data_IF_249792858585
#
_entry.id   IF_249792858585
#
_cell.length_a   1.000
_cell.length_b   1.000
_cell.length_c   1.000
_cell.angle_alpha   90.00
_cell.angle_beta   90.00
_cell.angle_gamma   90.00
#
_symmetry.space_group_name_H-M   'P 1'
#
loop_
_entity.id
_entity.type
_entity.pdbx_description
1 polymer ?
#
# COMPACT_ATOMS: atom_id res chain seq x y z
N UNK A 1 20.58 3.92 60.45
CA UNK A 1 20.27 5.85 60.20
C UNK A 1 20.62 5.77 58.63
N UNK A 2 20.22 4.76 57.40
CA UNK A 2 20.92 4.33 56.30
C UNK A 2 19.83 5.12 55.34
N UNK A 3 18.31 5.04 55.68
CA UNK A 3 17.57 5.30 54.59
C UNK A 3 17.55 6.92 53.90
N UNK A 4 18.07 7.69 54.66
CA UNK A 4 18.72 9.36 54.55
C UNK A 4 19.76 9.30 53.50
N UNK A 5 20.79 8.80 53.92
CA UNK A 5 22.01 8.35 52.94
C UNK A 5 21.90 7.73 51.52
N UNK A 6 21.13 6.57 51.73
CA UNK A 6 20.44 6.32 50.35
C UNK A 6 19.39 7.12 49.23
N UNK A 7 18.48 7.93 49.97
CA UNK A 7 17.97 8.54 49.50
C UNK A 7 18.58 9.97 48.92
N UNK A 8 19.65 10.35 49.60
CA UNK A 8 20.24 12.04 49.47
C UNK A 8 21.17 11.17 47.66
N UNK A 9 21.50 10.07 48.00
CA UNK A 9 22.56 9.50 46.74
C UNK A 9 21.38 9.08 45.37
N UNK A 10 20.00 8.88 45.56
CA UNK A 10 19.26 8.37 44.59
C UNK A 10 19.22 9.85 44.13
N UNK A 11 18.38 10.78 44.84
CA UNK A 11 18.26 12.71 44.34
C UNK A 11 19.76 12.50 43.45
N UNK A 12 20.79 12.68 44.10
CA UNK A 12 22.01 13.26 43.43
C UNK A 12 22.43 12.07 41.97
N UNK A 13 21.96 11.07 42.31
CA UNK A 13 22.01 10.31 40.51
C UNK A 13 20.92 10.30 39.60
N UNK A 14 19.62 10.65 40.23
CA UNK A 14 18.17 11.26 39.26
C UNK A 14 18.69 12.53 38.69
N UNK A 15 19.33 13.66 39.36
CA UNK A 15 19.64 14.50 38.73
C UNK A 15 20.56 14.97 37.21
N UNK A 16 21.56 13.91 37.98
CA UNK A 16 22.71 13.98 37.15
C UNK A 16 22.35 13.35 35.68
N UNK A 17 21.82 12.35 36.07
CA UNK A 17 20.64 11.32 34.51
C UNK A 17 19.72 12.41 34.15
N UNK A 18 19.15 13.41 34.39
CA UNK A 18 18.05 14.42 33.88
C UNK A 18 19.21 15.16 33.27
N UNK A 19 19.96 16.13 33.70
CA UNK A 19 21.23 16.89 32.96
C UNK A 19 21.81 16.21 31.73
N UNK A 20 22.35 14.47 32.07
CA UNK A 20 22.37 13.96 30.76
C UNK A 20 21.42 13.71 29.74
N UNK A 21 20.18 13.50 29.82
CA UNK A 21 18.92 13.26 29.22
C UNK A 21 18.62 14.64 28.68
N UNK A 22 18.95 16.01 29.26
CA UNK A 22 18.80 17.39 28.97
C UNK A 22 19.43 17.48 27.43
N UNK A 23 21.08 17.40 28.06
CA UNK A 23 22.05 17.72 26.99
C UNK A 23 22.02 16.45 25.55
N UNK A 24 21.75 15.44 26.16
CA UNK A 24 21.65 14.40 24.84
C UNK A 24 19.66 14.82 23.94
N UNK A 25 18.89 15.34 24.62
CA UNK A 25 17.79 15.72 24.03
C UNK A 25 17.89 16.82 22.78
N UNK A 26 18.92 18.25 23.68
CA UNK A 26 19.55 19.15 22.86
C UNK A 26 19.80 18.90 21.32
N UNK A 27 20.79 17.95 21.51
CA UNK A 27 21.89 17.70 20.28
C UNK A 27 21.04 16.91 19.69
N UNK A 28 19.94 16.02 19.75
CA UNK A 28 19.15 15.44 18.94
C UNK A 28 18.21 16.15 18.14
N UNK A 29 18.14 17.20 19.02
CA UNK A 29 16.74 18.32 18.57
C UNK A 29 17.54 19.17 17.19
N UNK A 30 18.92 19.69 17.51
CA UNK A 30 19.75 19.83 16.81
C UNK A 30 20.06 19.37 15.44
N UNK A 31 20.21 17.88 15.57
CA UNK A 31 20.32 16.95 14.05
C UNK A 31 19.07 17.00 13.21
N UNK A 32 18.03 16.77 13.52
CA UNK A 32 16.89 16.90 13.15
C UNK A 32 16.55 18.26 12.24
N UNK A 33 16.77 18.97 13.09
CA UNK A 33 16.61 20.53 12.63
C UNK A 33 17.84 20.77 11.09
N UNK A 34 19.19 20.10 11.29
CA UNK A 34 19.93 19.88 10.26
C UNK A 34 19.37 18.98 9.18
N UNK A 35 18.61 17.92 9.96
CA UNK A 35 18.20 16.98 8.96
C UNK A 35 17.40 17.22 8.14
N UNK A 36 16.49 18.71 8.62
CA UNK A 36 15.13 19.19 7.84
C UNK A 36 15.63 19.99 6.35
N UNK A 37 16.94 20.67 6.59
CA UNK A 37 17.15 21.39 5.20
C UNK A 37 18.06 20.50 4.25
N UNK A 38 18.60 19.33 4.40
CA UNK A 38 19.46 18.18 3.78
C UNK A 38 17.95 17.40 3.00
N UNK A 39 16.96 17.26 3.90
CA UNK A 39 15.57 16.32 3.08
C UNK A 39 15.02 17.43 1.78
N UNK A 40 14.96 18.16 1.88
CA UNK A 40 14.24 19.49 0.94
C UNK A 40 15.39 19.72 -0.72
N UNK A 41 16.87 19.87 0.14
CA UNK A 41 17.79 19.55 -1.06
C UNK A 41 17.66 18.40 -1.95
N UNK A 42 17.33 17.33 -1.59
CA UNK A 42 17.07 15.68 -1.38
C UNK A 42 15.91 15.38 -2.52
N UNK A 43 14.94 16.12 -1.81
CA UNK A 43 13.88 16.40 -2.36
C UNK A 43 13.35 17.07 -3.94
N UNK A 44 14.27 18.30 -4.55
CA UNK A 44 14.69 18.56 -5.14
C UNK A 44 15.38 18.10 -6.36
N UNK A 45 16.50 17.54 -5.86
CA UNK A 45 17.51 16.68 -7.02
C UNK A 45 17.01 15.26 -7.22
N UNK A 46 16.22 15.07 -6.76
CA UNK A 46 14.78 13.62 -7.11
C UNK A 46 14.18 14.67 -7.93
N UNK A 47 13.14 15.53 -8.03
CA UNK A 47 12.44 15.81 -8.44
C UNK A 47 12.99 15.77 -10.29
N UNK A 48 14.50 16.63 -9.73
CA UNK A 48 14.95 17.19 -11.01
C UNK A 48 15.34 15.82 -11.98
N UNK A 49 15.77 14.57 -10.98
CA UNK A 49 16.15 13.75 -12.26
C UNK A 49 14.72 12.72 -12.62
N UNK A 50 13.86 12.39 -11.81
CA UNK A 50 12.30 12.41 -11.91
C UNK A 50 11.90 12.99 -13.56
N UNK A 51 12.13 14.38 -13.59
CA UNK A 51 11.81 15.07 -14.94
C UNK A 51 12.69 14.23 -16.07
N UNK A 52 13.92 14.32 -16.12
CA UNK A 52 14.71 13.57 -17.07
C UNK A 52 14.50 12.32 -17.56
N UNK A 53 14.12 11.58 -16.26
CA UNK A 53 13.94 10.14 -16.52
C UNK A 53 12.43 9.79 -17.65
N UNK A 54 11.58 11.15 -16.83
CA UNK A 54 10.55 11.51 -17.97
C UNK A 54 10.36 11.49 -19.31
N UNK A 55 11.44 12.20 -19.45
CA UNK A 55 11.56 12.76 -21.04
C UNK A 55 12.58 11.79 -21.88
N UNK A 56 13.47 11.07 -21.49
CA UNK A 56 14.17 9.94 -22.15
C UNK A 56 13.37 8.59 -22.27
N UNK A 57 12.38 8.19 -21.32
CA UNK A 57 11.55 7.61 -21.91
C UNK A 57 10.43 7.94 -22.44
N UNK A 58 9.71 9.48 -23.03
CA UNK A 58 8.92 9.38 -23.75
C UNK A 58 9.58 9.27 -25.07
N UNK A 59 11.15 9.85 -25.39
CA UNK A 59 11.71 9.73 -26.93
C UNK A 59 12.14 8.53 -26.94
N UNK A 60 12.24 7.23 -26.07
CA UNK A 60 12.55 5.86 -25.91
C UNK A 60 11.12 5.37 -26.80
N UNK A 61 10.05 5.69 -26.09
CA UNK A 61 8.65 5.15 -26.42
C UNK A 61 7.87 5.67 -27.84
N UNK A 62 8.48 6.70 -28.15
CA UNK A 62 8.45 7.16 -29.79
C UNK A 62 8.86 6.25 -30.55
N UNK A 63 10.46 5.76 -30.02
CA UNK A 63 11.51 5.36 -30.99
C UNK A 63 10.35 3.67 -31.39
N UNK A 64 10.50 3.16 -30.36
CA UNK A 64 9.65 2.05 -30.50
C UNK A 64 8.23 1.44 -30.75
N UNK A 65 7.59 3.04 -31.01
CA UNK A 65 6.12 3.24 -32.40
C UNK A 65 6.34 3.17 -33.15
N UNK A 66 7.90 3.93 -33.70
CA UNK A 66 7.95 4.14 -35.07
C UNK A 66 8.62 2.28 -35.54
N UNK A 67 9.33 2.24 -34.73
CA UNK A 67 9.84 0.45 -35.32
C UNK A 67 8.76 -0.31 -34.72
N UNK A 68 7.77 -0.28 -34.27
CA UNK A 68 6.35 -1.17 -34.78
C UNK A 68 5.34 -0.59 -35.94
N UNK A 69 5.28 -0.08 -36.20
CA UNK A 69 4.53 0.82 -37.33
C UNK A 69 5.60 0.41 -38.59
N UNK A 70 6.61 -0.18 -38.77
CA UNK A 70 7.09 -0.41 -39.77
C UNK A 70 6.78 -2.05 -39.55
N UNK A 71 6.15 -2.64 -39.09
CA UNK A 71 6.11 -4.48 -39.03
C UNK A 71 5.04 -3.93 -39.73
N UNK A 72 4.60 -4.33 -40.56
CA UNK A 72 2.33 -4.28 -41.36
C UNK A 72 2.06 -5.62 -41.01
N UNK A 73 0.85 -5.19 -40.19
CA UNK A 73 0.26 -6.39 -39.55
C UNK A 73 -0.48 -7.29 -40.84
N UNK A 74 0.06 -8.14 -41.54
CA UNK A 74 -0.82 -8.91 -42.35
C UNK A 74 -0.18 -10.37 -41.72
N UNK A 75 -1.74 -10.78 -41.62
CA UNK A 75 -1.59 -12.57 -41.59
C UNK A 75 -1.57 -13.26 -39.60
N UNK A 76 -2.27 -12.60 -38.84
CA UNK A 76 -2.58 -13.54 -37.72
C UNK A 76 -4.00 -13.33 -37.54
N UNK A 77 -5.25 -14.66 -37.86
CA UNK A 77 -6.01 -14.55 -37.64
C UNK A 77 -6.23 -15.80 -36.41
N UNK A 78 -6.36 -14.58 -35.05
CA UNK A 78 -7.33 -15.52 -34.02
C UNK A 78 -8.26 -14.33 -33.31
N UNK A 79 -9.53 -14.91 -33.45
CA UNK A 79 -10.59 -14.08 -33.13
C UNK A 79 -10.08 -14.01 -31.14
N UNK A 80 -10.29 -12.89 -30.26
CA UNK A 80 -10.62 -12.81 -28.87
C UNK A 80 -9.79 -13.90 -27.98
N UNK A 81 -8.75 -12.91 -26.99
CA UNK A 81 -8.67 -12.69 -25.62
C UNK A 81 -7.44 -12.29 -25.57
N UNK A 82 -6.82 -10.81 -25.25
CA UNK A 82 -5.51 -10.55 -25.22
C UNK A 82 -5.15 -10.86 -23.55
N UNK A 83 -4.15 -11.42 -23.75
CA UNK A 83 -3.32 -11.11 -22.57
C UNK A 83 -1.62 -11.54 -22.92
N UNK A 84 -0.83 -10.84 -23.61
CA UNK A 84 0.28 -10.87 -24.27
C UNK A 84 1.58 -11.33 -22.92
N UNK A 85 1.20 -12.41 -22.36
CA UNK A 85 2.73 -12.76 -21.87
C UNK A 85 3.85 -12.90 -23.32
N UNK A 86 4.69 -12.54 -23.57
CA UNK A 86 5.67 -12.60 -24.61
C UNK A 86 6.35 -14.40 -24.47
N UNK A 87 5.47 -15.40 -24.89
CA UNK A 87 5.97 -16.90 -24.84
C UNK A 87 7.15 -16.76 -26.18
N UNK A 88 8.27 -16.27 -25.86
CA UNK A 88 9.02 -16.74 -26.72
C UNK A 88 9.54 -18.45 -26.33
N UNK A 89 8.94 -19.39 -26.92
CA UNK A 89 8.36 -20.95 -27.23
C UNK A 89 10.03 -20.87 -27.41
N UNK A 90 10.29 -21.13 -26.25
CA UNK A 90 11.95 -21.71 -26.24
C UNK A 90 11.10 -22.88 -24.91
N UNK A 91 11.02 -24.00 -25.95
CA UNK A 91 10.26 -25.25 -24.84
C UNK A 91 11.03 -25.53 -23.42
N UNK A 92 11.29 -24.63 -22.67
CA UNK A 92 12.58 -24.50 -21.17
C UNK A 92 11.38 -24.53 -19.96
N UNK A 93 11.19 -25.98 -19.74
CA UNK A 93 10.87 -26.07 -18.39
C UNK A 93 11.19 -25.67 -17.50
N UNK A 94 10.71 -24.62 -16.95
CA UNK A 94 11.39 -23.98 -15.75
C UNK A 94 12.05 -24.94 -15.02
N UNK A 95 13.36 -24.15 -14.55
CA UNK A 95 14.28 -25.52 -13.93
C UNK A 95 13.75 -24.52 -12.31
N UNK A 96 14.17 -25.43 -11.47
CA UNK A 96 13.59 -24.96 -10.23
C UNK A 96 14.98 -23.81 -9.76
N UNK A 97 15.81 -23.73 -10.05
CA UNK A 97 16.41 -23.09 -9.83
C UNK A 97 16.17 -21.69 -10.34
N UNK A 98 15.59 -21.37 -11.64
CA UNK A 98 14.67 -20.29 -11.96
C UNK A 98 13.73 -20.10 -11.26
N UNK A 99 12.86 -21.09 -10.89
CA UNK A 99 11.58 -20.37 -9.57
C UNK A 99 12.19 -20.04 -8.70
N UNK A 100 13.13 -20.30 -7.90
CA UNK A 100 13.61 -20.22 -6.48
C UNK A 100 14.24 -18.40 -7.13
N UNK A 101 14.63 -18.08 -8.05
CA UNK A 101 14.73 -16.83 -8.13
C UNK A 101 13.67 -15.85 -8.03
N UNK A 102 12.75 -16.52 -8.68
CA UNK A 102 11.30 -15.12 -8.67
C UNK A 102 10.92 -15.57 -6.98
N UNK A 103 11.35 -16.24 -6.05
CA UNK A 103 10.71 -16.64 -4.66
C UNK A 103 9.89 -17.46 -4.62
N UNK A 104 9.65 -18.59 -5.94
CA UNK A 104 8.92 -19.33 -6.15
C UNK A 104 9.78 -20.68 -5.46
N UNK A 105 9.64 -20.78 -3.70
CA UNK A 105 10.16 -21.55 -3.11
C UNK A 105 9.65 -22.45 -3.10
N UNK A 106 10.37 -24.33 -2.80
CA UNK A 106 9.28 -25.20 -2.73
C UNK A 106 8.04 -25.42 -1.86
N UNK A 107 8.50 -24.85 -0.80
CA UNK A 107 6.78 -24.36 0.62
C UNK A 107 5.80 -23.87 -0.01
N UNK A 108 6.12 -23.17 -1.31
CA UNK A 108 5.06 -22.24 -1.28
C UNK A 108 4.16 -23.07 -3.07
N UNK A 109 5.08 -23.76 -3.54
CA UNK A 109 4.83 -24.41 -4.42
C UNK A 109 3.94 -25.49 -3.71
N UNK A 110 3.98 -26.47 -2.34
CA UNK A 110 3.56 -27.61 -1.89
C UNK A 110 1.85 -26.53 -1.00
N UNK A 111 2.48 -25.50 -0.73
CA UNK A 111 1.40 -24.91 0.32
C UNK A 111 0.30 -24.49 -1.03
N UNK A 112 0.17 -23.66 -2.40
CA UNK A 112 -0.50 -23.81 -3.61
C UNK A 112 -0.46 -25.02 -3.95
N UNK A 113 -0.02 -26.09 -4.27
CA UNK A 113 -0.89 -27.59 -4.33
C UNK A 113 -1.74 -27.78 -3.44
N UNK A 114 -1.74 -27.47 -2.18
CA UNK A 114 -2.94 -27.76 -1.11
C UNK A 114 -4.20 -27.08 -1.19
N UNK A 115 -3.86 -25.85 -1.67
CA UNK A 115 -5.82 -25.17 -2.09
C UNK A 115 -6.16 -25.81 -2.79
N UNK A 116 -7.39 -25.92 -2.11
CA UNK A 116 -8.64 -26.76 -2.89
C UNK A 116 -10.01 -25.89 -3.24
N UNK A 117 -10.83 -26.02 -4.14
CA UNK A 117 -11.98 -25.60 -3.84
C UNK A 117 -12.46 -25.75 -2.52
N UNK A 118 -12.27 -26.04 -1.84
CA UNK A 118 -13.19 -26.51 -0.53
C UNK A 118 -12.71 -25.83 0.44
N UNK A 119 -11.91 -25.16 0.18
CA UNK A 119 -10.53 -23.89 1.04
C UNK A 119 -11.51 -23.11 0.75
N UNK A 120 -12.26 -22.25 0.06
CA UNK A 120 -12.99 -21.23 -0.18
C UNK A 120 -14.34 -21.47 0.90
N UNK A 121 -15.14 -22.40 1.32
CA UNK A 121 -16.47 -22.73 1.50
C UNK A 121 -16.54 -21.83 2.76
N UNK A 122 -15.44 -21.58 3.35
CA UNK A 122 -15.72 -20.99 4.86
C UNK A 122 -15.76 -19.34 4.28
N UNK A 123 -15.43 -19.47 3.42
CA UNK A 123 -15.46 -17.75 3.02
C UNK A 123 -16.58 -17.26 2.90
N UNK A 124 -16.61 -15.97 3.80
CA UNK A 124 -17.87 -15.35 4.04
C UNK A 124 -18.41 -13.98 2.58
N UNK A 125 -18.39 -14.85 1.24
CA UNK A 125 -18.48 -13.77 0.27
C UNK A 125 -20.15 -13.53 -0.03
N UNK A 126 -20.83 -14.49 0.73
CA UNK A 126 -22.32 -13.74 0.76
C UNK A 126 -22.68 -12.55 1.35
N UNK A 127 -21.85 -12.40 2.98
CA UNK A 127 -22.22 -12.06 4.10
C UNK A 127 -21.77 -9.97 3.78
N UNK A 128 -20.44 -9.89 3.10
CA UNK A 128 -20.38 -8.94 2.64
C UNK A 128 -21.18 -8.35 1.72
N UNK A 129 -22.02 -8.89 0.80
CA UNK A 129 -22.59 -7.85 0.22
C UNK A 129 -24.55 -7.84 0.94
N UNK A 130 -24.62 -8.80 1.87
CA UNK A 130 -26.00 -8.84 2.41
C UNK A 130 -25.58 -7.83 3.98
N UNK A 131 -24.52 -7.20 4.26
CA UNK A 131 -24.03 -6.38 5.03
C UNK A 131 -24.22 -5.32 5.00
N UNK A 132 -23.90 -4.62 3.28
CA UNK A 132 -23.96 -3.47 2.63
C UNK A 132 -25.09 -3.12 2.65
N UNK A 133 -26.17 -4.44 1.98
CA UNK A 133 -27.55 -4.08 1.42
C UNK A 133 -28.55 -3.70 2.88
N UNK A 134 -27.93 -4.37 4.02
CA UNK A 134 -28.89 -4.00 5.23
C UNK A 134 -28.50 -3.07 5.57
N UNK A 135 -27.35 -2.34 5.20
CA UNK A 135 -26.90 -0.70 5.80
C UNK A 135 -27.61 0.15 5.07
N UNK A 136 -27.59 0.07 4.10
CA UNK A 136 -28.47 0.58 2.61
C UNK A 136 -30.34 0.46 3.36
N UNK A 137 -30.88 -0.43 3.58
CA UNK A 137 -32.38 -0.65 3.85
C UNK A 137 -32.27 -0.01 4.89
N UNK A 138 -31.52 0.11 6.29
CA UNK A 138 -31.52 0.57 7.30
C UNK A 138 -31.69 2.33 7.12
N UNK A 139 -31.14 2.66 6.76
CA UNK A 139 -30.68 3.99 5.95
C UNK A 139 -32.13 4.87 5.56
N UNK A 140 -32.26 3.83 4.41
CA UNK A 140 -33.62 4.39 3.51
C UNK A 140 -34.72 4.07 4.59
N UNK A 141 -34.64 3.13 5.36
CA UNK A 141 -36.08 3.25 6.85
C UNK A 141 -35.77 4.65 7.61
N UNK A 142 -34.93 4.90 7.89
CA UNK A 142 -34.64 6.59 8.73
C UNK A 142 -34.70 7.58 7.75
N UNK A 143 -34.59 7.51 6.84
CA UNK A 143 -34.84 9.02 5.71
C UNK A 143 -36.48 8.92 5.10
N UNK A 144 -36.64 7.80 5.29
CA UNK A 144 -38.83 8.06 5.38
C UNK A 144 -39.28 7.93 6.36
N UNK A 145 -38.71 7.46 8.06
CA UNK A 145 -39.27 7.64 9.33
C UNK A 145 -39.24 9.09 9.00
N UNK A 146 -38.12 9.80 8.77
CA UNK A 146 -37.76 11.01 9.30
C UNK A 146 -38.49 12.21 8.22
N UNK A 147 -39.02 12.03 7.32
CA UNK A 147 -40.07 12.53 6.08
C UNK A 147 -41.71 12.63 6.62
N UNK A 148 -42.03 11.10 6.76
CA UNK A 148 -43.19 10.91 7.45
C UNK A 148 -43.41 11.46 8.95
N UNK A 149 -42.62 11.93 9.48
CA UNK A 149 -42.43 12.61 11.17
C UNK A 149 -42.58 14.21 10.82
N UNK A 150 -41.95 14.59 9.61
CA UNK A 150 -41.68 16.13 9.48
C UNK A 150 -43.39 16.55 8.68
N UNK A 151 -43.77 15.66 7.82
CA UNK A 151 -45.07 16.13 7.09
C UNK A 151 -45.97 15.74 8.44
N UNK A 152 -46.31 14.57 8.92
CA UNK A 152 -47.47 14.71 9.98
C UNK A 152 -47.50 16.14 10.91
N UNK A 153 -45.82 16.50 11.38
CA UNK A 153 -45.78 18.02 11.99
C UNK A 153 -46.36 19.20 11.46
N UNK A 154 -46.56 18.92 10.16
CA UNK A 154 -46.40 20.26 9.52
C UNK A 154 -48.10 20.29 8.97
N UNK A 155 -49.16 19.12 9.11
CA UNK A 155 -50.16 19.10 9.00
C UNK A 155 -51.38 20.55 10.03
N UNK A 156 -51.35 21.42 9.36
CA UNK A 156 -52.19 22.19 10.76
C UNK A 156 -53.42 21.70 10.73
N UNK A 157 -54.02 21.55 12.19
CA UNK A 157 -55.13 20.68 12.85
C UNK A 157 -55.86 21.40 12.34
N UNK A 158 -56.85 21.15 11.75
CA UNK A 158 -57.91 22.01 11.07
C UNK A 158 -59.15 22.16 12.18
#
# INVERSE_FOLDING_TARGET
MDFWTKARSFAEEAAKRSQELTKAAAKRSQELTIGSSRISDIVSEASKKADEIKLEALKKADQLKILAEGISPQKIVIPSISLAVSADSSSTTPSAADLEKFGITDDLREFVKGITQNTFQDFPMKERVQHKEKLLETQRKRDESLLTKTYTSRMPIT
#
